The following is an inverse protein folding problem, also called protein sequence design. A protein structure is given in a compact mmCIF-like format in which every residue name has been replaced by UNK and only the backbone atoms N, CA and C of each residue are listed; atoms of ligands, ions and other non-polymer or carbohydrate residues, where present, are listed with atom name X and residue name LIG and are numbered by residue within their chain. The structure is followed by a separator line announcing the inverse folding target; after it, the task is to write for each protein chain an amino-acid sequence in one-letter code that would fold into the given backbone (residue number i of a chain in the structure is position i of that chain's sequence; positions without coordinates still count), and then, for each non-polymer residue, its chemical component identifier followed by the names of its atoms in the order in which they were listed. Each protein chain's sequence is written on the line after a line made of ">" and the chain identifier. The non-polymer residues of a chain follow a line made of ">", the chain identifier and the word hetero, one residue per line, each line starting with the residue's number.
data_IF_674259488108
#
_entry.id   IF_674259488108
#
_cell.length_a   1.000
_cell.length_b   1.000
_cell.length_c   1.000
_cell.angle_alpha   90.00
_cell.angle_beta   90.00
_cell.angle_gamma   90.00
#
_symmetry.space_group_name_H-M   'P 1'
#
loop_
_entity.id
_entity.type
_entity.pdbx_description
1 polymer ?
#
# COMPACT_ATOMS: atom_id res chain seq x y z
N UNK A 1 12.40 2.34 9.11
CA UNK A 1 11.82 3.99 8.73
C UNK A 1 10.28 3.42 7.76
N UNK A 2 9.40 3.76 8.58
CA UNK A 2 8.03 3.65 7.63
C UNK A 2 7.50 4.62 6.59
N UNK A 3 7.21 4.08 5.62
CA UNK A 3 6.21 5.21 4.97
C UNK A 3 4.75 4.62 5.11
N UNK A 4 3.98 5.07 5.40
CA UNK A 4 2.15 4.73 5.53
C UNK A 4 2.03 5.48 4.39
N UNK A 5 0.88 4.81 3.32
CA UNK A 5 0.08 5.08 2.48
C UNK A 5 -1.42 4.42 2.91
N UNK A 6 -2.18 5.71 3.47
CA UNK A 6 -3.31 5.30 3.77
C UNK A 6 -4.75 6.16 2.80
N UNK A 7 -5.55 4.61 2.87
CA UNK A 7 -6.86 5.33 1.58
C UNK A 7 -8.21 4.92 2.55
N UNK A 8 -8.77 5.81 1.85
CA UNK A 8 -10.72 5.67 2.45
C UNK A 8 -11.72 4.97 1.11
N UNK A 9 -11.47 6.02 0.47
CA UNK A 9 -12.62 5.88 -0.50
C UNK A 9 -12.12 5.69 -1.65
N UNK A 10 -10.94 6.16 -2.41
CA UNK A 10 -9.82 5.78 -2.79
C UNK A 10 -9.91 4.40 -4.24
N UNK A 11 -9.78 3.23 -3.40
CA UNK A 11 -9.89 1.57 -4.00
C UNK A 11 -11.07 1.80 -4.73
N UNK A 12 -12.00 2.31 -4.27
CA UNK A 12 -13.67 2.01 -5.02
C UNK A 12 -14.23 3.26 -5.70
N UNK A 13 -13.51 4.11 -6.01
CA UNK A 13 -13.48 5.14 -6.91
C UNK A 13 -13.56 4.44 -8.54
N UNK A 14 -13.90 5.45 -9.77
CA UNK A 14 -13.27 4.73 -10.73
C UNK A 14 -12.03 4.44 -10.83
N UNK A 15 -11.55 3.33 -11.37
CA UNK A 15 -10.01 2.48 -11.39
C UNK A 15 -9.15 3.74 -12.80
N UNK A 16 -8.15 4.13 -12.50
CA UNK A 16 -7.42 4.98 -13.25
C UNK A 16 -6.12 3.75 -13.61
N UNK A 17 -5.88 4.18 -14.95
CA UNK A 17 -4.45 3.30 -15.45
C UNK A 17 -3.17 3.78 -14.65
N UNK A 18 -2.56 2.44 -14.28
CA UNK A 18 -1.50 2.88 -13.57
C UNK A 18 -0.20 4.45 -14.42
N UNK A 19 0.23 4.54 -13.86
CA UNK A 19 0.74 5.92 -14.43
C UNK A 19 2.13 6.23 -13.64
N UNK A 20 3.49 5.78 -14.30
CA UNK A 20 4.81 6.13 -13.76
C UNK A 20 5.58 6.65 -14.69
N UNK A 21 6.33 8.29 -14.26
CA UNK A 21 7.03 8.91 -15.08
C UNK A 21 8.53 8.00 -15.38
N UNK A 22 9.40 8.71 -16.59
CA UNK A 22 10.62 8.14 -17.53
C UNK A 22 11.17 7.73 -15.76
N UNK A 23 11.81 8.85 -14.81
CA UNK A 23 12.31 9.14 -13.54
C UNK A 23 11.95 8.30 -12.61
N UNK A 24 11.47 7.15 -13.39
CA UNK A 24 11.37 5.71 -12.00
C UNK A 24 12.20 4.47 -12.76
N UNK A 25 12.95 4.90 -14.22
CA UNK A 25 13.83 3.99 -15.03
C UNK A 25 15.19 4.12 -14.11
N UNK A 26 15.72 4.75 -13.49
CA UNK A 26 16.81 5.15 -12.97
C UNK A 26 17.45 3.85 -12.06
N UNK A 27 18.73 3.24 -12.14
CA UNK A 27 19.27 1.98 -11.77
C UNK A 27 19.95 2.65 -10.73
N UNK A 28 18.95 3.34 -9.55
CA UNK A 28 19.62 4.03 -8.74
C UNK A 28 18.64 3.51 -7.40
N UNK A 29 17.93 2.56 -7.42
CA UNK A 29 16.88 2.29 -6.19
C UNK A 29 17.80 1.25 -4.84
N UNK A 30 19.19 0.96 -5.50
CA UNK A 30 20.17 0.06 -4.44
C UNK A 30 19.56 -1.68 -4.62
N UNK A 31 20.35 -2.49 -3.99
CA UNK A 31 20.39 -3.74 -4.03
C UNK A 31 18.95 -4.62 -3.30
N UNK A 32 18.37 -5.28 -3.72
CA UNK A 32 17.23 -5.63 -3.12
C UNK A 32 16.08 -5.43 -3.45
N UNK A 33 15.60 -3.91 -5.05
CA UNK A 33 14.80 -3.63 -5.51
C UNK A 33 14.21 -4.58 -6.48
N UNK A 34 14.85 -5.51 -6.86
CA UNK A 34 14.37 -6.17 -8.14
C UNK A 34 12.75 -6.55 -7.92
N UNK A 35 12.13 -6.81 -7.27
CA UNK A 35 10.30 -7.16 -7.32
C UNK A 35 9.49 -5.89 -7.66
N UNK A 36 9.92 -4.94 -7.36
CA UNK A 36 9.18 -4.15 -7.10
C UNK A 36 9.97 -3.26 -8.70
N UNK A 37 10.62 -3.11 -9.03
CA UNK A 37 11.39 -3.19 -9.90
C UNK A 37 10.79 -3.79 -11.26
N UNK A 38 10.11 -5.18 -11.06
CA UNK A 38 9.80 -6.12 -11.83
C UNK A 38 7.92 -5.52 -11.57
N UNK A 39 7.83 -5.29 -10.63
CA UNK A 39 5.99 -4.66 -10.46
C UNK A 39 5.71 -3.21 -11.07
N UNK A 40 6.67 -2.15 -11.62
CA UNK A 40 7.11 -0.77 -12.28
C UNK A 40 6.47 -1.45 -13.94
N UNK A 41 7.47 -2.63 -14.13
CA UNK A 41 7.68 -2.94 -15.85
C UNK A 41 6.16 -3.59 -16.01
N UNK A 42 6.09 -4.75 -14.79
CA UNK A 42 4.25 -4.78 -15.43
C UNK A 42 3.19 -4.28 -15.23
N UNK A 43 3.01 -3.11 -14.72
CA UNK A 43 2.41 -1.84 -14.47
C UNK A 43 2.43 -1.07 -15.83
N UNK A 44 3.57 -1.34 -16.44
CA UNK A 44 3.47 -0.42 -17.32
C UNK A 44 3.08 -1.47 -19.13
N UNK A 45 3.12 -2.89 -18.67
CA UNK A 45 2.90 -3.76 -19.67
C UNK A 45 1.02 -3.92 -19.63
N UNK A 46 0.79 -4.11 -18.48
CA UNK A 46 -0.97 -4.20 -18.30
C UNK A 46 -1.00 -2.73 -17.05
N UNK A 47 -1.38 -1.38 -17.74
CA UNK A 47 -1.41 -0.21 -16.69
C UNK A 47 -3.10 -0.56 -15.93
N UNK A 48 -3.59 -1.52 -16.17
CA UNK A 48 -5.38 -1.98 -16.20
C UNK A 48 -5.07 -2.81 -14.81
N UNK A 49 -3.91 -3.22 -14.33
CA UNK A 49 -4.04 -4.79 -13.96
C UNK A 49 -4.74 -4.85 -12.58
N UNK A 50 -4.77 -3.83 -11.63
CA UNK A 50 -5.02 -3.52 -10.52
C UNK A 50 -6.54 -2.47 -10.84
N UNK A 51 -7.55 -2.96 -10.18
CA UNK A 51 -8.98 -2.72 -10.88
C UNK A 51 -8.84 -1.12 -9.01
N UNK A 52 -8.55 -2.13 -8.19
CA UNK A 52 -8.85 -1.23 -6.74
C UNK A 52 -7.35 -0.89 -6.33
N UNK A 53 -6.23 -0.92 -6.44
CA UNK A 53 -5.00 -1.18 -5.83
C UNK A 53 -4.61 0.29 -6.52
N UNK A 54 -4.20 1.33 -6.56
CA UNK A 54 -3.24 1.91 -6.95
C UNK A 54 -1.62 1.44 -6.60
N UNK A 55 -1.37 0.42 -7.77
CA UNK A 55 -0.06 -0.32 -7.98
C UNK A 55 1.23 0.68 -8.09
N UNK A 56 0.99 1.57 -9.01
CA UNK A 56 1.85 2.35 -9.51
C UNK A 56 1.98 3.24 -8.15
N UNK A 57 1.28 4.00 -7.58
CA UNK A 57 1.79 4.69 -6.43
C UNK A 57 2.35 4.57 -5.39
N UNK A 58 2.33 2.76 -4.85
CA UNK A 58 2.94 2.27 -4.14
C UNK A 58 4.45 1.72 -4.55
N UNK A 59 4.50 1.38 -5.74
CA UNK A 59 5.90 1.59 -6.47
C UNK A 59 6.69 2.84 -6.13
N UNK A 60 6.18 3.55 -6.62
CA UNK A 60 6.61 5.29 -5.91
C UNK A 60 6.93 5.46 -4.44
N UNK A 61 6.61 5.04 -3.52
CA UNK A 61 6.57 5.33 -2.22
C UNK A 61 7.43 4.15 -2.01
N UNK A 62 7.63 3.14 -2.33
CA UNK A 62 8.24 1.93 -2.11
C UNK A 62 10.18 3.05 -2.44
N UNK A 63 10.34 3.33 -3.86
CA UNK A 63 11.18 3.63 -4.47
C UNK A 63 11.94 4.92 -3.41
N UNK A 64 10.81 5.81 -3.15
CA UNK A 64 10.91 7.05 -2.44
C UNK A 64 12.04 6.27 -1.27
N UNK A 65 11.01 5.38 -0.21
CA UNK A 65 11.69 5.33 0.94
C UNK A 65 12.66 4.64 0.73
N UNK A 66 13.30 3.93 -0.20
CA UNK A 66 14.31 3.01 -0.03
C UNK A 66 15.25 4.03 -0.46
N UNK A 67 15.58 5.16 -0.60
CA UNK A 67 16.46 6.55 -0.77
C UNK A 67 16.39 6.66 0.66
N UNK A 68 15.44 7.04 1.11
CA UNK A 68 15.45 7.72 2.62
C UNK A 68 16.36 6.56 3.69
N UNK A 69 15.92 5.64 3.68
CA UNK A 69 15.60 4.89 4.45
C UNK A 69 16.95 4.36 4.26
N UNK A 70 17.90 4.65 3.33
CA UNK A 70 19.67 4.14 2.97
C UNK A 70 19.93 5.33 3.72
N UNK A 71 19.65 6.42 3.16
CA UNK A 71 20.61 7.91 3.66
C UNK A 71 20.51 7.87 5.46
N UNK A 72 19.63 7.34 5.72
CA UNK A 72 19.33 7.20 7.46
C UNK A 72 19.89 6.32 7.77
N UNK A 73 20.27 4.76 7.39
CA UNK A 73 21.00 3.66 8.04
C UNK A 73 20.14 2.76 8.45
N UNK A 74 18.42 2.94 7.81
CA UNK A 74 16.88 2.51 8.65
C UNK A 74 16.61 0.88 7.77
N UNK A 75 16.35 -0.16 8.05
CA UNK A 75 15.51 -0.92 7.06
C UNK A 75 14.09 -0.03 6.81
N UNK A 76 13.97 -0.59 5.42
CA UNK A 76 12.41 0.27 4.40
C UNK A 76 11.71 -0.65 4.90
N UNK A 77 10.06 -0.03 5.51
CA UNK A 77 8.88 -0.55 5.62
C UNK A 77 7.97 -0.08 5.03
N UNK A 78 7.25 -0.15 3.94
CA UNK A 78 5.84 0.56 3.49
C UNK A 78 4.57 -0.37 3.87
N UNK A 79 3.94 0.26 4.84
CA UNK A 79 2.63 0.54 5.41
C UNK A 79 1.41 0.54 4.40
N UNK A 80 0.54 -0.05 4.30
CA UNK A 80 -0.94 0.43 3.21
C UNK A 80 -1.79 0.00 4.22
N UNK A 81 -2.54 1.75 4.83
CA UNK A 81 -3.52 1.19 5.45
C UNK A 81 -4.66 1.56 4.59
N UNK A 82 -5.90 0.98 4.49
CA UNK A 82 -7.24 0.74 4.31
C UNK A 82 -8.71 0.92 5.24
N UNK A 83 -9.23 1.85 4.90
CA UNK A 83 -10.74 1.53 5.14
C UNK A 83 -11.49 0.71 4.42
N UNK A 84 -12.68 0.39 4.97
CA UNK A 84 -13.67 -0.10 4.66
C UNK A 84 -15.47 -0.06 4.96
N UNK A 85 -15.60 1.45 3.72
CA UNK A 85 -16.73 2.30 4.82
C UNK A 85 -18.09 1.72 4.55
N UNK A 86 -19.24 1.64 4.90
CA UNK A 86 -20.26 0.70 4.40
C UNK A 86 -21.07 0.84 3.58
N UNK A 87 -21.01 2.01 2.99
CA UNK A 87 -21.58 2.50 1.44
C UNK A 87 -21.13 1.65 0.57
N UNK A 88 -20.02 0.92 0.89
CA UNK A 88 -19.21 0.36 -0.09
C UNK A 88 -19.67 -0.86 -0.45
N UNK A 89 -19.96 -2.15 -0.98
CA UNK A 89 -20.49 -3.57 -0.99
C UNK A 89 -19.23 -4.42 -0.95
N UNK A 90 -19.60 -5.40 0.22
CA UNK A 90 -19.01 -6.32 0.38
C UNK A 90 -17.76 -7.35 -0.61
N UNK A 91 -18.18 -7.01 -1.78
CA UNK A 91 -17.48 -8.12 -2.61
C UNK A 91 -16.41 -6.57 -2.84
N UNK A 92 -16.91 -6.06 -3.19
CA UNK A 92 -15.21 -4.97 -3.88
C UNK A 92 -14.94 -4.58 -2.64
N UNK A 93 -14.70 -4.86 -1.31
CA UNK A 93 -13.64 -5.16 -0.41
C UNK A 93 -12.64 -6.62 -0.25
N UNK A 94 -13.92 -7.29 -0.83
CA UNK A 94 -12.59 -8.91 -1.11
C UNK A 94 -12.29 -8.53 -2.28
N UNK A 95 -13.01 -8.03 -3.56
CA UNK A 95 -12.02 -7.99 -4.70
C UNK A 95 -10.55 -6.53 -4.65
N UNK A 96 -10.68 -5.99 -3.30
CA UNK A 96 -9.37 -4.89 -2.78
C UNK A 96 -8.58 -5.93 -2.33
N UNK A 97 -8.83 -6.60 -1.29
CA UNK A 97 -8.13 -7.34 -0.16
C UNK A 97 -6.87 -8.50 -1.10
N UNK A 98 -7.98 -9.01 -2.16
CA UNK A 98 -7.24 -9.96 -3.19
C UNK A 98 -5.79 -9.18 -4.37
N UNK A 99 -6.66 -7.69 -4.60
CA UNK A 99 -5.72 -7.03 -5.14
C UNK A 99 -4.17 -6.90 -4.56
N UNK A 100 -4.54 -6.30 -3.17
CA UNK A 100 -3.30 -6.25 -1.77
C UNK A 100 -2.52 -7.73 -1.84
N UNK A 101 -3.01 -8.70 -1.51
CA UNK A 101 -2.70 -10.23 -1.70
C UNK A 101 -1.59 -10.12 -2.91
N UNK A 102 -2.35 -10.27 -4.08
CA UNK A 102 -1.17 -10.69 -5.44
C UNK A 102 0.00 -9.29 -5.48
N UNK A 103 -0.61 -8.27 -5.02
CA UNK A 103 0.90 -7.02 -4.89
C UNK A 103 1.73 -7.39 -4.02
N UNK A 104 1.38 -8.02 -2.65
CA UNK A 104 2.07 -8.52 -1.81
C UNK A 104 3.07 -9.27 -2.18
N UNK A 105 2.49 -10.57 -2.56
CA UNK A 105 3.25 -11.78 -3.18
C UNK A 105 3.87 -11.80 -3.77
N UNK A 106 3.98 -10.56 -5.12
CA UNK A 106 4.53 -10.35 -6.28
C UNK A 106 5.78 -9.33 -5.89
N UNK A 107 5.82 -8.61 -4.65
CA UNK A 107 6.91 -7.96 -3.95
C UNK A 107 7.56 -8.47 -2.56
N UNK A 108 7.26 -9.40 -2.68
CA UNK A 108 8.05 -10.33 -1.44
C UNK A 108 9.32 -10.57 -1.13
N UNK A 109 9.83 -10.28 -0.29
CA UNK A 109 11.74 -10.56 -0.27
C UNK A 109 12.18 -9.15 -0.95
N UNK A 110 11.34 -8.30 -1.17
CA UNK A 110 12.33 -6.73 -1.46
C UNK A 110 13.16 -6.49 -0.15
N UNK A 111 13.48 -5.51 -0.23
CA UNK A 111 14.40 -5.12 0.84
C UNK A 111 13.25 -3.33 1.23
N UNK A 112 12.32 -2.92 1.06
CA UNK A 112 11.11 -2.64 0.96
C UNK A 112 10.37 -3.75 1.64
N UNK A 113 10.15 -4.17 2.60
CA UNK A 113 9.19 -4.63 3.29
C UNK A 113 7.35 -4.14 2.98
N UNK A 114 6.67 -4.73 2.60
CA UNK A 114 5.15 -4.75 2.16
C UNK A 114 4.71 -5.05 2.98
N UNK A 115 3.43 -4.22 4.17
CA UNK A 115 2.18 -4.65 4.87
C UNK A 115 1.36 -3.90 4.65
N UNK A 116 0.15 -4.74 4.91
CA UNK A 116 -1.14 -4.33 4.76
C UNK A 116 -2.22 -4.25 5.38
N UNK A 117 -2.75 -3.43 6.67
CA UNK A 117 -4.06 -3.99 7.34
C UNK A 117 -5.29 -2.93 6.84
N UNK A 118 -6.53 -3.43 7.21
CA UNK A 118 -7.82 -2.37 7.68
C UNK A 118 -7.58 -1.23 8.53
N UNK A 119 -7.87 -0.28 8.62
CA UNK A 119 -7.86 0.78 9.66
C UNK A 119 -8.65 0.13 11.23
N UNK A 120 -9.31 -1.21 11.21
CA UNK A 120 -10.08 -1.38 11.86
C UNK A 120 -9.22 -2.62 12.29
N UNK A 121 -8.53 -3.42 11.59
CA UNK A 121 -7.36 -4.37 11.61
C UNK A 121 -6.66 -3.58 12.69
N UNK A 122 -5.90 -2.52 12.44
CA UNK A 122 -4.60 -1.99 13.06
C UNK A 122 -5.36 -1.00 14.16
N UNK A 123 -6.39 -0.32 14.55
CA UNK A 123 -7.21 -0.30 15.65
C UNK A 123 -7.29 -1.41 16.74
N UNK A 124 -7.79 -2.49 16.13
CA UNK A 124 -7.90 -3.67 16.99
C UNK A 124 -6.66 -4.36 17.62
N UNK A 125 -5.12 -3.53 17.31
CA UNK A 125 -3.87 -4.49 18.05
C UNK A 125 -3.54 -3.24 18.99
N UNK A 126 -4.37 -1.83 19.16
CA UNK A 126 -4.48 -1.04 20.20
C UNK A 126 -4.22 -1.51 21.59
N UNK A 127 -3.29 -1.09 22.60
CA UNK A 127 -3.46 -1.76 23.59
C UNK A 127 -4.99 -1.44 24.67
N UNK A 128 -5.34 -2.12 25.93
CA UNK A 128 -6.50 -2.31 26.28
C UNK A 128 -6.87 -0.54 26.72
N UNK A 129 -5.72 -0.12 26.86
CA UNK A 129 -5.93 1.56 28.05
C UNK A 129 -6.21 2.24 26.97
N UNK A 130 -6.24 1.98 25.71
CA UNK A 130 -6.87 3.03 24.61
C UNK A 130 -8.11 2.70 23.41
N UNK A 131 -8.35 1.46 24.46
CA UNK A 131 -9.60 0.69 23.54
C UNK A 131 -10.77 1.56 23.55
N UNK A 132 -10.52 2.50 24.06
CA UNK A 132 -11.98 4.06 24.69
C UNK A 132 -11.69 4.49 22.88
N UNK A 133 -10.74 5.21 22.80
CA UNK A 133 -9.84 5.88 21.98
C UNK A 133 -10.22 5.17 20.40
N UNK A 134 -9.80 3.64 20.58
CA UNK A 134 -10.63 3.01 19.05
C UNK A 134 -11.77 2.83 18.64
N UNK A 135 -12.46 2.78 19.94
CA UNK A 135 -13.77 2.98 19.47
C UNK A 135 -14.31 3.98 18.89
N UNK A 136 -14.18 5.08 20.01
CA UNK A 136 -14.56 6.51 19.38
C UNK A 136 -14.00 6.64 17.70
N UNK A 137 -12.75 6.28 17.46
CA UNK A 137 -12.44 6.43 16.27
C UNK A 137 -13.21 5.73 15.09
N UNK A 138 -13.22 4.81 15.43
CA UNK A 138 -14.41 3.78 14.58
C UNK A 138 -15.44 4.34 14.78
N UNK A 139 -16.37 4.59 15.32
CA UNK A 139 -17.46 5.74 15.94
C UNK A 139 -17.74 6.64 14.83
N UNK A 140 -16.73 7.54 14.83
CA UNK A 140 -16.86 9.22 13.86
C UNK A 140 -16.29 8.60 13.02
N UNK A 141 -15.35 7.81 12.43
CA UNK A 141 -14.98 7.63 10.91
C UNK A 141 -15.73 6.61 10.09
N UNK A 142 -16.43 5.16 10.80
CA UNK A 142 -16.71 4.23 10.66
C UNK A 142 -15.62 3.86 9.23
N UNK A 143 -14.71 3.65 9.60
CA UNK A 143 -13.31 3.49 8.51
C UNK A 143 -13.44 2.13 7.79
#
# INVERSE_FOLDING_TARGET
>A
MIGVESKRFEPFRASKPAKLSDAYDRDVWGEGMAPFLAMRDELRRAPRRFRHLDGAQLVKHAFGIATEAARVGKAPVLLYVFAEPPRVPPRRFSAHRAEIAAFAAEVAGARVRFHACSWREWLGTWPDDLAGQAAAIEEAFAP
#
